data_IF_020164763350
#
_entry.id   IF_020164763350
#
_cell.length_a   1.000
_cell.length_b   1.000
_cell.length_c   1.000
_cell.angle_alpha   90.00
_cell.angle_beta   90.00
_cell.angle_gamma   90.00
#
_symmetry.space_group_name_H-M   'P 1'
#
loop_
_entity.id
_entity.type
_entity.pdbx_description
1 polymer ?
#
# COMPACT_ATOMS: atom_id res chain seq x y z
N UNK A 1 -15.54 2.60 13.99
CA UNK A 1 -14.98 1.65 13.76
C UNK A 1 -14.79 1.84 12.18
N UNK A 2 -13.50 2.30 11.58
CA UNK A 2 -13.19 2.87 9.85
C UNK A 2 -12.68 1.52 10.07
N UNK A 3 -12.51 1.01 8.60
CA UNK A 3 -12.18 -0.54 8.30
C UNK A 3 -11.21 -0.49 6.85
N UNK A 4 -12.00 0.86 5.91
CA UNK A 4 -11.21 0.86 4.17
C UNK A 4 -11.17 2.41 4.52
N UNK A 5 -12.58 3.25 4.36
CA UNK A 5 -12.40 4.83 3.89
C UNK A 5 -12.75 5.43 5.18
N UNK A 6 -12.47 6.53 5.47
CA UNK A 6 -13.28 7.16 6.54
C UNK A 6 -12.46 9.30 5.28
N UNK A 7 -13.77 9.79 5.79
CA UNK A 7 -13.92 11.13 4.95
C UNK A 7 -13.25 12.24 6.05
N UNK A 8 -12.82 13.26 5.44
CA UNK A 8 -12.45 14.43 5.94
C UNK A 8 -13.35 15.04 7.18
N UNK A 9 -14.16 14.71 6.89
CA UNK A 9 -15.56 15.73 7.90
C UNK A 9 -15.06 14.49 9.03
N UNK A 10 -15.04 13.06 9.14
CA UNK A 10 -15.11 12.11 9.99
C UNK A 10 -13.82 12.35 10.78
N UNK A 11 -12.57 12.61 10.10
CA UNK A 11 -11.18 12.87 10.87
C UNK A 11 -11.25 13.67 11.24
N UNK A 12 -11.78 14.88 10.91
CA UNK A 12 -11.78 16.05 11.72
C UNK A 12 -12.64 15.98 13.05
N UNK A 13 -14.21 15.08 13.20
CA UNK A 13 -14.52 14.56 14.18
C UNK A 13 -13.98 14.14 15.43
N UNK A 14 -12.22 13.51 15.09
CA UNK A 14 -12.02 12.28 15.23
C UNK A 14 -10.37 12.72 16.03
N UNK A 15 -10.02 14.16 15.93
CA UNK A 15 -8.72 14.84 16.24
C UNK A 15 -8.42 14.85 17.47
N UNK A 16 -8.78 14.99 18.34
CA UNK A 16 -9.14 15.02 19.81
C UNK A 16 -9.39 13.47 20.34
N UNK A 17 -9.28 12.27 19.82
CA UNK A 17 -10.13 11.20 20.11
C UNK A 17 -8.45 10.25 20.18
N UNK A 18 -8.37 10.26 21.62
CA UNK A 18 -6.72 9.63 22.04
C UNK A 18 -6.72 7.97 21.37
N UNK A 19 -7.97 7.44 20.90
CA UNK A 19 -8.20 6.33 21.12
C UNK A 19 -7.75 6.54 19.20
N UNK A 20 -7.57 7.53 18.27
CA UNK A 20 -7.39 7.90 16.72
C UNK A 20 -5.97 8.47 16.57
N UNK A 21 -5.04 7.37 16.25
CA UNK A 21 -3.61 7.51 15.56
C UNK A 21 -4.14 7.69 14.03
N UNK A 22 -2.82 9.26 13.70
CA UNK A 22 -3.04 9.19 11.86
C UNK A 22 -1.46 9.52 11.62
N UNK A 23 -1.56 8.69 10.54
CA UNK A 23 -0.35 8.52 10.08
C UNK A 23 -0.45 9.12 8.75
N UNK A 24 0.43 10.06 8.78
CA UNK A 24 1.24 10.77 7.07
C UNK A 24 2.10 10.12 6.68
N UNK A 25 1.69 9.40 5.70
CA UNK A 25 2.76 8.76 4.41
C UNK A 25 3.26 9.55 3.03
N UNK A 26 2.67 11.06 3.00
CA UNK A 26 3.11 11.20 1.85
C UNK A 26 4.82 11.37 1.23
N UNK A 27 5.05 10.81 0.20
CA UNK A 27 6.42 10.39 -0.13
C UNK A 27 6.28 10.37 -1.94
N UNK A 28 7.58 10.77 -2.23
CA UNK A 28 7.66 10.79 -3.68
C UNK A 28 9.36 9.41 -3.95
N UNK A 29 8.94 8.70 -5.25
CA UNK A 29 9.59 7.96 -5.15
C UNK A 29 11.13 8.18 -6.16
N UNK A 30 10.98 9.51 -6.72
CA UNK A 30 12.25 10.62 -6.78
C UNK A 30 13.08 10.98 -5.85
N UNK A 31 12.23 12.01 -5.47
CA UNK A 31 12.38 12.80 -4.38
C UNK A 31 12.17 12.59 -2.87
N UNK A 32 12.88 11.42 -2.21
CA UNK A 32 12.84 10.34 -1.24
C UNK A 32 12.71 11.61 -0.15
N UNK A 33 13.23 13.07 -0.07
CA UNK A 33 12.75 13.75 1.28
C UNK A 33 11.89 14.78 0.85
N UNK A 34 10.95 14.47 -0.47
CA UNK A 34 9.52 15.50 -0.45
C UNK A 34 8.16 15.33 0.12
N UNK A 35 8.42 13.98 0.42
CA UNK A 35 7.08 13.70 1.87
C UNK A 35 7.51 14.16 3.24
N UNK A 36 8.26 14.44 3.40
CA UNK A 36 9.00 15.11 5.08
C UNK A 36 9.07 16.58 5.07
N UNK A 37 9.57 16.88 4.04
CA UNK A 37 9.29 18.58 3.54
C UNK A 37 7.58 18.88 3.94
N UNK A 38 7.30 18.30 3.44
CA UNK A 38 5.76 18.35 3.32
C UNK A 38 5.07 18.41 4.08
N UNK A 39 5.43 17.51 4.87
CA UNK A 39 4.77 16.86 6.01
C UNK A 39 4.98 18.06 7.28
N UNK A 40 6.63 18.71 7.27
CA UNK A 40 6.60 19.66 8.22
C UNK A 40 6.44 21.37 7.30
N UNK A 41 5.76 21.90 6.46
CA UNK A 41 5.19 22.71 5.85
C UNK A 41 3.51 22.71 6.01
N UNK A 42 3.24 21.43 6.33
CA UNK A 42 1.66 21.44 6.60
C UNK A 42 1.60 20.01 7.01
N UNK A 43 0.94 19.45 8.20
CA UNK A 43 -0.28 18.09 8.28
C UNK A 43 -1.34 18.37 8.73
N UNK A 44 -2.07 16.96 8.86
CA UNK A 44 -3.45 16.94 10.00
C UNK A 44 -2.50 16.98 11.31
N UNK A 45 -3.60 17.94 12.37
CA UNK A 45 -2.78 18.04 13.56
C UNK A 45 -2.95 16.87 14.31
N UNK A 46 -1.85 16.49 15.37
CA UNK A 46 -0.93 15.41 16.13
C UNK A 46 -1.12 14.22 14.82
N UNK A 47 -0.33 14.12 13.48
CA UNK A 47 -0.22 13.18 12.58
C UNK A 47 1.17 12.68 12.78
N UNK A 48 1.55 11.46 12.73
CA UNK A 48 2.56 10.85 12.42
C UNK A 48 3.11 10.73 11.46
N UNK A 49 4.57 11.06 10.91
CA UNK A 49 5.37 11.05 9.50
C UNK A 49 6.17 9.37 9.63
N UNK A 50 5.86 8.73 8.76
CA UNK A 50 6.28 7.59 8.11
C UNK A 50 7.05 7.74 7.16
N UNK A 51 8.15 7.61 6.68
CA UNK A 51 8.88 7.58 5.19
C UNK A 51 9.13 5.90 4.52
N UNK A 52 8.46 5.89 3.78
CA UNK A 52 8.40 4.73 3.13
C UNK A 52 9.95 4.11 2.77
N UNK A 53 11.09 5.29 2.37
CA UNK A 53 12.27 4.56 2.33
C UNK A 53 12.98 4.35 3.48
N UNK A 54 13.05 5.24 4.84
CA UNK A 54 13.95 4.83 6.00
C UNK A 54 12.63 3.81 6.79
N UNK A 55 11.95 3.80 7.16
CA UNK A 55 10.57 3.63 8.57
C UNK A 55 9.73 2.20 7.49
N UNK A 56 9.67 1.88 6.37
CA UNK A 56 9.09 1.14 5.83
C UNK A 56 9.77 0.40 4.84
N UNK A 57 10.98 0.67 4.74
CA UNK A 57 11.08 -0.15 3.91
C UNK A 57 12.93 -1.42 4.75
N UNK A 58 12.60 -2.34 4.35
CA UNK A 58 14.24 -3.13 4.82
C UNK A 58 15.02 -2.88 4.22
N UNK A 59 16.60 -2.69 4.69
CA UNK A 59 17.96 -2.94 3.72
C UNK A 59 17.43 -3.58 2.51
N UNK A 60 18.36 -2.71 1.62
CA UNK A 60 18.45 -3.20 0.41
C UNK A 60 19.76 -4.05 -0.01
N UNK A 61 19.60 -5.16 -0.67
CA UNK A 61 20.40 -5.71 -1.09
C UNK A 61 20.66 -5.81 -2.29
N UNK A 62 19.94 -5.28 -3.24
CA UNK A 62 19.93 -5.26 -4.80
C UNK A 62 19.73 -6.79 -5.67
N UNK A 63 18.79 -7.66 -4.48
CA UNK A 63 18.34 -8.55 -5.36
C UNK A 63 17.16 -8.84 -4.38
N UNK A 64 16.42 -8.17 -3.70
CA UNK A 64 15.21 -8.29 -2.69
C UNK A 64 14.02 -6.94 -3.02
N UNK A 65 14.45 -6.32 -3.81
CA UNK A 65 13.45 -5.16 -4.53
C UNK A 65 14.09 -3.83 -4.08
N UNK A 66 13.03 -2.89 -4.44
CA UNK A 66 13.11 -1.81 -3.95
C UNK A 66 12.83 -1.24 -2.66
N UNK A 67 11.87 -1.72 -2.83
CA UNK A 67 10.81 -1.28 -1.22
C UNK A 67 11.27 -2.55 -0.42
N UNK A 68 11.74 -3.68 0.01
CA UNK A 68 12.00 -4.72 0.49
C UNK A 68 10.92 -4.73 2.05
N UNK A 69 9.99 -5.78 2.51
CA UNK A 69 9.16 -5.51 3.93
C UNK A 69 10.10 -5.85 4.81
N UNK A 70 10.38 -4.77 5.81
CA UNK A 70 10.74 -4.95 7.35
C UNK A 70 10.12 -6.20 7.87
N UNK A 71 10.72 -6.99 8.76
CA UNK A 71 9.75 -7.95 9.72
C UNK A 71 8.87 -7.37 10.52
N UNK A 72 8.37 -7.96 10.53
CA UNK A 72 6.91 -7.78 11.31
C UNK A 72 7.28 -7.45 12.67
N UNK A 73 8.03 -7.86 13.28
CA UNK A 73 8.84 -6.98 15.09
C UNK A 73 9.35 -5.89 14.51
N UNK A 74 9.88 -5.39 13.80
CA UNK A 74 10.29 -4.03 13.31
C UNK A 74 9.54 -2.97 13.26
N UNK A 75 8.66 -4.00 12.16
CA UNK A 75 7.38 -2.87 11.83
C UNK A 75 6.67 -2.46 13.49
N UNK A 76 6.49 -3.57 13.84
CA UNK A 76 5.32 -3.30 15.21
C UNK A 76 6.27 -2.26 16.05
N UNK A 77 7.65 -2.46 16.59
CA UNK A 77 8.40 -1.68 17.49
C UNK A 77 7.92 -0.38 16.74
N UNK A 78 8.51 0.22 15.00
CA UNK A 78 7.86 1.43 14.99
C UNK A 78 6.74 2.10 15.26
N UNK A 79 5.63 1.18 14.98
CA UNK A 79 4.59 1.61 15.23
C UNK A 79 4.08 1.92 16.45
N UNK A 80 4.55 0.72 17.75
CA UNK A 80 4.44 1.02 19.17
C UNK A 80 5.15 2.51 19.17
N UNK A 81 6.58 2.65 18.75
CA UNK A 81 7.21 4.01 18.69
C UNK A 81 6.51 5.45 18.44
N UNK A 82 5.63 5.21 17.33
CA UNK A 82 4.45 6.35 16.36
C UNK A 82 3.15 6.44 17.65
N UNK A 83 3.14 5.75 18.70
CA UNK A 83 1.86 5.71 19.56
C UNK A 83 0.56 4.43 19.11
N UNK A 84 0.93 3.85 18.99
CA UNK A 84 -0.23 2.50 18.34
C UNK A 84 -0.26 2.07 19.27
N UNK A 85 -1.83 1.33 19.83
CA UNK A 85 -1.51 0.46 20.70
C UNK A 85 -2.97 -0.37 20.14
N UNK A 86 -2.42 -1.48 20.94
CA UNK A 86 -4.26 -2.68 20.47
C UNK A 86 -5.59 -1.94 20.55
N UNK A 87 -6.22 -1.78 19.58
CA UNK A 87 -7.83 -1.69 19.69
C UNK A 87 -8.41 -0.10 19.08
N UNK A 88 -6.95 0.59 18.94
CA UNK A 88 -6.78 2.02 18.05
C UNK A 88 -7.20 2.22 17.08
N UNK A 89 -8.05 3.05 16.73
CA UNK A 89 -8.18 3.26 15.29
C UNK A 89 -7.07 3.95 14.38
N UNK A 90 -6.82 3.61 13.57
CA UNK A 90 -5.51 4.27 12.16
C UNK A 90 -6.14 5.23 11.24
N UNK A 91 -6.20 6.01 11.33
CA UNK A 91 -6.05 6.78 10.21
C UNK A 91 -5.12 7.06 8.87
N UNK A 92 -4.75 6.84 7.85
CA UNK A 92 -3.56 6.89 6.76
C UNK A 92 -3.96 7.58 5.98
N UNK A 93 -3.25 8.55 6.21
CA UNK A 93 -3.27 9.29 4.46
C UNK A 93 -1.99 9.97 3.67
N UNK A 94 -2.22 10.19 2.05
CA UNK A 94 -1.08 10.46 1.63
C UNK A 94 -1.35 12.04 0.73
N UNK A 95 -0.87 12.36 -0.56
CA UNK A 95 -0.92 13.17 -1.44
C UNK A 95 -1.04 12.65 -2.58
N UNK A 96 -1.41 11.00 -3.44
CA UNK A 96 -0.92 10.88 -4.04
C UNK A 96 -2.10 9.66 -4.40
N UNK A 97 -3.19 10.01 -4.28
CA UNK A 97 -4.70 8.94 -4.55
C UNK A 97 -4.35 7.59 -3.87
N UNK A 98 -3.88 8.05 -2.41
CA UNK A 98 -4.01 6.60 -1.92
C UNK A 98 -3.03 5.23 -2.08
N UNK A 99 -1.91 6.14 -2.83
CA UNK A 99 -0.83 5.31 -3.72
C UNK A 99 -0.02 4.41 -2.39
N UNK A 100 0.79 5.47 -1.61
CA UNK A 100 1.29 5.24 -0.66
C UNK A 100 0.34 4.56 1.42
N UNK A 101 -0.32 5.23 0.89
CA UNK A 101 -2.00 5.33 2.33
C UNK A 101 -2.46 3.41 1.93
N UNK A 102 -2.59 3.08 0.93
CA UNK A 102 -2.70 1.61 0.48
C UNK A 102 -1.83 0.65 1.22
N UNK A 103 -0.56 0.96 1.14
CA UNK A 103 0.78 -0.18 1.47
C UNK A 103 0.61 0.03 2.77
N UNK A 104 0.34 1.27 3.78
CA UNK A 104 0.16 1.40 4.94
C UNK A 104 -1.03 0.51 5.48
N UNK A 105 -2.31 0.77 4.69
CA UNK A 105 -2.89 0.00 5.14
C UNK A 105 -3.04 -1.66 5.39
N UNK A 106 -2.08 -1.72 4.21
CA UNK A 106 -1.98 -3.41 4.37
C UNK A 106 -1.01 -3.95 5.40
N UNK A 107 0.27 -3.01 5.19
CA UNK A 107 1.47 -3.34 6.14
C UNK A 107 0.42 -3.85 7.99
N UNK A 108 -0.57 -2.67 8.23
CA UNK A 108 -1.25 -3.00 9.48
C UNK A 108 -2.05 -4.07 9.11
N UNK A 109 -2.91 -4.03 8.52
CA UNK A 109 -3.54 -5.42 8.42
C UNK A 109 -2.79 -6.99 8.49
N UNK A 110 -1.63 -6.58 7.67
CA UNK A 110 -0.58 -7.86 7.82
C UNK A 110 -0.09 -8.40 9.31
N UNK A 111 0.04 -6.89 9.62
CA UNK A 111 0.27 -7.24 10.73
C UNK A 111 -0.68 -7.91 11.96
N UNK A 112 -1.59 -7.45 11.22
CA UNK A 112 -3.01 -8.19 12.59
C UNK A 112 -3.83 -6.75 13.12
N UNK A 113 -3.45 -5.84 12.90
CA UNK A 113 -4.33 -4.65 13.35
C UNK A 113 -5.43 -4.18 12.56
N UNK A 114 -6.59 -4.46 12.68
CA UNK A 114 -7.77 -4.25 11.71
C UNK A 114 -8.38 -3.24 11.49
N UNK A 115 -7.91 -2.63 12.45
CA UNK A 115 -9.20 -0.78 12.78
C UNK A 115 -8.04 0.09 12.06
N UNK A 116 -7.79 -0.13 10.84
CA UNK A 116 -7.06 0.78 9.74
C UNK A 116 -8.19 1.60 8.76
N UNK A 117 -8.24 2.66 8.37
CA UNK A 117 -8.65 3.24 7.47
C UNK A 117 -7.94 4.54 6.42
N UNK A 118 -7.95 4.23 5.31
CA UNK A 118 -7.40 5.20 4.38
C UNK A 118 -8.40 6.84 4.25
N UNK A 119 -7.69 8.05 4.67
CA UNK A 119 -8.46 9.29 4.41
C UNK A 119 -8.79 8.80 2.74
N UNK A 120 -9.91 9.21 2.35
CA UNK A 120 -10.57 9.23 0.77
C UNK A 120 -10.28 10.88 0.56
N UNK A 121 -9.54 10.64 -1.04
CA UNK A 121 -8.80 11.61 -1.27
C UNK A 121 -7.59 12.34 -0.25
N UNK A 122 -7.09 11.79 0.49
CA UNK A 122 -6.03 11.91 1.04
C UNK A 122 -5.84 13.54 1.68
N UNK A 123 -4.85 14.02 1.31
CA UNK A 123 -4.42 15.52 1.77
C UNK A 123 -5.04 16.35 1.19
N UNK A 124 -5.52 16.40 -0.09
CA UNK A 124 -6.18 17.18 -0.69
C UNK A 124 -7.90 17.43 -0.45
N UNK A 125 -8.03 16.46 -0.03
CA UNK A 125 -9.71 16.33 0.81
C UNK A 125 -9.63 16.60 1.81
N UNK A 126 -8.38 16.53 3.10
CA UNK A 126 -8.25 17.61 3.83
C UNK A 126 -8.63 19.02 3.54
N UNK A 127 -7.41 19.58 2.91
CA UNK A 127 -7.50 20.92 2.32
C UNK A 127 -8.27 21.52 1.93
N UNK A 128 -9.46 20.87 1.12
CA UNK A 128 -10.65 21.63 0.72
C UNK A 128 -11.74 21.34 1.37
N UNK A 129 -11.62 20.67 2.77
CA UNK A 129 -12.47 20.88 3.96
C UNK A 129 -12.42 22.39 4.77
N UNK A 130 -11.32 22.55 4.38
CA UNK A 130 -10.42 24.00 5.23
C UNK A 130 -9.96 23.25 6.33
N UNK A 131 -9.74 22.20 7.22
CA UNK A 131 -9.04 21.35 8.10
C UNK A 131 -7.62 22.03 8.68
N UNK A 132 -8.00 22.03 9.66
CA UNK A 132 -6.42 22.55 10.70
C UNK A 132 -5.18 22.02 10.41
N UNK A 133 -4.61 22.56 10.83
CA UNK A 133 -3.18 22.59 9.92
C UNK A 133 -2.19 22.66 11.24
N UNK A 134 -0.80 21.62 11.29
CA UNK A 134 -0.12 21.96 12.45
C UNK A 134 1.25 21.40 11.17
N UNK A 135 2.37 22.53 11.21
CA UNK A 135 3.56 22.74 10.96
C UNK A 135 4.85 22.16 11.60
N UNK A 136 6.01 22.03 11.04
CA UNK A 136 7.58 22.09 11.76
C UNK A 136 7.28 20.24 11.97
N UNK A 137 8.62 20.10 13.72
CA UNK A 137 8.99 18.09 12.75
C UNK A 137 8.18 17.69 13.76
N UNK A 138 7.71 16.58 13.53
CA UNK A 138 6.94 15.35 14.40
C UNK A 138 7.27 15.57 15.62
N UNK A 139 5.77 15.82 16.65
CA UNK A 139 5.96 15.07 18.15
C UNK A 139 6.08 13.89 18.36
N UNK A 140 7.07 13.68 19.15
CA UNK A 140 7.56 12.27 19.29
C UNK A 140 6.25 11.56 20.42
N UNK A 141 5.22 10.61 19.63
CA UNK A 141 4.49 10.31 20.68
C UNK A 141 4.98 9.11 21.89
N UNK A 142 4.30 9.53 22.93
CA UNK A 142 4.80 8.57 24.37
C UNK A 142 4.86 7.73 23.61
N UNK A 143 5.74 6.64 24.28
CA UNK A 143 5.95 4.90 23.83
C UNK A 143 4.48 4.13 24.18
N UNK A 144 4.30 3.56 23.66
CA UNK A 144 2.97 2.83 23.57
C UNK A 144 3.17 1.72 24.48
N UNK A 145 2.49 0.72 24.75
CA UNK A 145 2.30 -0.89 25.32
C UNK A 145 2.86 -1.80 23.86
N UNK A 146 3.19 -2.74 24.23
CA UNK A 146 3.55 -3.77 23.35
C UNK A 146 2.63 -4.19 22.86
N UNK A 147 2.81 -4.28 21.09
CA UNK A 147 1.32 -4.51 20.54
C UNK A 147 1.45 -6.19 19.82
N UNK A 148 0.06 -6.47 20.07
CA UNK A 148 0.12 -7.89 19.93
C UNK A 148 -0.21 -8.63 18.55
N UNK A 149 0.90 -9.20 17.96
CA UNK A 149 1.31 -9.65 16.68
C UNK A 149 0.34 -11.15 16.73
N UNK A 150 -0.28 -11.69 15.75
CA UNK A 150 -0.87 -13.13 15.85
C UNK A 150 1.02 -13.54 14.82
N UNK A 151 0.89 -14.80 15.39
CA UNK A 151 1.91 -16.23 14.59
C UNK A 151 2.09 -15.50 13.03
N UNK A 152 0.66 -16.13 13.14
CA UNK A 152 0.80 -15.92 11.33
C UNK A 152 -0.07 -14.69 11.06
N UNK A 153 0.79 -13.97 9.51
CA UNK A 153 0.37 -13.09 9.12
C UNK A 153 -1.40 -13.00 8.72
N UNK A 154 -2.41 -11.72 8.85
CA UNK A 154 -3.44 -11.95 8.46
C UNK A 154 -3.64 -11.74 6.96
N UNK A 155 -2.64 -11.26 6.33
CA UNK A 155 -2.63 -11.25 4.99
C UNK A 155 -1.02 -11.51 4.72
N UNK A 156 -1.41 -13.11 3.97
CA UNK A 156 -0.50 -13.63 3.81
C UNK A 156 0.78 -13.19 2.09
N UNK A 157 1.68 -13.31 2.22
CA UNK A 157 2.60 -12.87 1.23
C UNK A 157 3.07 -13.91 0.17
N UNK A 158 3.11 -14.04 -0.97
CA UNK A 158 4.11 -14.91 -2.11
C UNK A 158 5.29 -14.64 -2.10
N UNK A 159 6.44 -15.58 -2.40
CA UNK A 159 7.98 -15.21 -2.19
C UNK A 159 8.01 -15.62 -3.97
N UNK A 160 8.84 -14.77 -4.22
CA UNK A 160 9.82 -15.29 -5.92
C UNK A 160 9.87 -16.26 -6.40
N UNK A 161 10.28 -17.20 -5.55
CA UNK A 161 10.21 -19.22 -6.03
C UNK A 161 8.58 -19.53 -5.88
N UNK A 162 8.05 -18.90 -5.51
CA UNK A 162 6.68 -19.09 -5.61
C UNK A 162 5.63 -18.99 -7.03
N UNK A 163 6.38 -17.93 -7.69
CA UNK A 163 5.80 -17.04 -8.38
C UNK A 163 6.15 -17.72 -10.03
N UNK A 164 7.69 -18.26 -9.65
CA UNK A 164 8.50 -19.00 -10.55
C UNK A 164 7.90 -20.17 -10.33
N UNK A 165 7.38 -20.99 -9.86
CA UNK A 165 6.81 -22.84 -9.33
C UNK A 165 5.83 -22.40 -10.03
N UNK A 166 4.58 -20.80 -10.34
CA UNK A 166 3.45 -21.17 -10.73
C UNK A 166 3.66 -21.04 -12.47
N UNK A 167 4.48 -20.06 -13.05
CA UNK A 167 5.02 -20.71 -14.50
C UNK A 167 4.76 -21.84 -14.69
N UNK A 168 4.84 -22.74 -14.40
CA UNK A 168 5.54 -24.16 -15.00
C UNK A 168 3.75 -24.95 -14.35
N UNK A 169 3.39 -24.82 -13.03
CA UNK A 169 2.11 -25.37 -12.72
C UNK A 169 1.51 -24.30 -11.87
N UNK A 170 0.49 -23.16 -12.77
CA UNK A 170 -0.41 -22.20 -12.19
C UNK A 170 -1.11 -23.03 -11.38
N UNK A 171 -1.38 -22.35 -10.12
CA UNK A 171 -2.42 -22.69 -9.16
C UNK A 171 -2.50 -20.95 -8.69
N UNK A 172 -2.63 -19.80 -9.11
CA UNK A 172 -2.89 -18.56 -9.29
C UNK A 172 -2.65 -17.74 -9.74
N UNK A 173 -2.89 -16.41 -10.89
CA UNK A 173 -3.23 -15.69 -11.04
C UNK A 173 -2.40 -14.20 -11.09
N UNK A 174 -1.27 -13.89 -11.40
CA UNK A 174 -0.34 -12.48 -10.92
C UNK A 174 -1.22 -11.29 -11.32
N UNK A 175 -1.52 -10.20 -11.28
CA UNK A 175 -2.25 -9.52 -11.18
C UNK A 175 -1.02 -7.80 -11.29
N UNK A 176 -0.48 -7.17 -12.49
CA UNK A 176 0.40 -6.24 -12.45
C UNK A 176 -0.19 -4.98 -11.91
N UNK A 177 -0.05 -4.32 -11.08
CA UNK A 177 -0.80 -2.90 -11.32
C UNK A 177 -0.15 -1.55 -11.57
N UNK A 178 1.09 -1.64 -12.10
CA UNK A 178 1.98 -1.29 -12.78
C UNK A 178 0.63 -0.49 -14.31
N UNK A 179 0.89 0.88 -14.90
CA UNK A 179 0.95 1.37 -15.75
C UNK A 179 1.02 0.26 -17.40
N UNK A 180 -0.01 0.61 -17.73
CA UNK A 180 -0.23 -0.62 -19.13
C UNK A 180 0.68 -0.48 -19.92
N UNK A 181 1.93 0.65 -20.19
CA UNK A 181 2.97 0.85 -21.12
C UNK A 181 4.29 -0.05 -20.50
N UNK A 182 4.29 0.28 -19.37
CA UNK A 182 5.25 -0.27 -18.45
C UNK A 182 4.85 -2.11 -18.62
N UNK A 183 3.88 -2.11 -18.67
CA UNK A 183 3.62 -3.79 -18.85
C UNK A 183 3.93 -4.27 -19.67
N UNK A 184 3.60 -3.52 -20.69
CA UNK A 184 3.98 -4.18 -22.23
C UNK A 184 4.82 -4.22 -22.09
N UNK A 185 6.52 -3.36 -21.79
CA UNK A 185 7.80 -3.40 -21.78
C UNK A 185 7.73 -2.27 -22.72
N UNK A 186 6.80 -1.09 -23.31
CA UNK A 186 6.72 -0.15 -23.95
C UNK A 186 7.95 0.83 -23.43
N UNK A 187 7.82 0.94 -21.82
CA UNK A 187 8.91 1.87 -21.64
C UNK A 187 8.92 1.22 -20.16
N UNK A 188 10.33 1.67 -19.64
CA UNK A 188 10.81 1.26 -18.09
C UNK A 188 11.94 2.43 -17.79
N UNK A 189 11.31 3.16 -16.62
CA UNK A 189 11.96 4.13 -16.27
C UNK A 189 12.60 3.58 -14.70
N UNK A 190 12.21 3.11 -14.37
CA UNK A 190 12.50 2.64 -12.48
C UNK A 190 13.52 1.26 -12.63
N UNK A 191 13.06 0.27 -13.80
CA UNK A 191 13.92 -1.10 -13.74
C UNK A 191 14.46 -1.33 -14.52
N UNK A 192 15.87 -2.03 -14.40
CA UNK A 192 16.80 -2.50 -15.83
C UNK A 192 15.95 -3.32 -17.02
N UNK A 193 15.36 -3.73 -16.78
CA UNK A 193 14.71 -4.70 -17.66
C UNK A 193 12.82 -4.14 -17.86
N UNK A 194 12.23 -3.79 -18.81
CA UNK A 194 11.15 -3.90 -19.37
C UNK A 194 10.28 -5.23 -19.69
N UNK A 195 8.79 -4.85 -19.12
CA UNK A 195 7.78 -6.41 -19.51
C UNK A 195 7.30 -6.49 -18.36
N UNK A 196 6.66 -7.59 -18.22
CA UNK A 196 6.23 -8.27 -16.97
C UNK A 196 6.25 -9.74 -17.20
N UNK A 197 5.90 -10.20 -15.70
CA UNK A 197 6.21 -11.88 -15.45
C UNK A 197 4.91 -12.52 -16.67
N UNK A 198 5.24 -13.60 -17.06
CA UNK A 198 4.68 -14.26 -18.08
C UNK A 198 3.52 -14.90 -17.51
N UNK A 199 2.13 -14.70 -18.19
CA UNK A 199 0.72 -14.85 -17.70
C UNK A 199 0.04 -13.68 -16.81
N UNK A 200 0.89 -12.44 -16.39
CA UNK A 200 0.36 -12.00 -15.59
C UNK A 200 -0.90 -10.99 -16.62
N UNK A 201 -2.13 -10.61 -15.05
CA UNK A 201 -2.88 -9.83 -16.15
C UNK A 201 -2.19 -8.10 -15.77
N UNK A 202 -2.82 -7.28 -16.60
CA UNK A 202 -2.26 -6.24 -15.83
C UNK A 202 -4.27 -5.41 -15.86
N UNK A 203 -3.85 -4.80 -14.46
CA UNK A 203 -5.24 -3.67 -14.41
C UNK A 203 -3.98 -2.48 -13.30
N UNK A 204 -4.29 -0.97 -14.35
CA UNK A 204 -3.33 0.09 -13.60
C UNK A 204 -4.12 0.29 -12.46
N UNK A 205 -3.65 0.49 -11.31
CA UNK A 205 -3.95 0.79 -9.83
C UNK A 205 -4.48 2.26 -9.98
N UNK A 206 -4.47 3.16 -11.07
CA UNK A 206 -5.30 4.55 -11.48
C UNK A 206 -6.53 4.22 -12.01
N UNK A 207 -6.75 3.18 -12.64
CA UNK A 207 -8.36 2.44 -12.66
C UNK A 207 -8.99 1.95 -11.44
N UNK A 208 -8.81 2.32 -9.96
CA UNK A 208 -9.48 1.95 -9.36
C UNK A 208 -10.01 3.89 -8.75
N UNK A 209 -9.47 4.94 -8.88
CA UNK A 209 -9.57 6.24 -8.96
C UNK A 209 -10.81 6.84 -9.67
N UNK A 210 -11.76 7.51 -8.83
CA UNK A 210 -12.18 8.30 -10.11
C UNK A 210 -11.74 9.69 -10.55
N UNK A 211 -12.22 10.51 -11.17
CA UNK A 211 -11.63 12.07 -11.83
C UNK A 211 -11.15 12.88 -10.96
N UNK A 212 -11.46 12.63 -9.49
CA UNK A 212 -11.23 13.34 -7.99
C UNK A 212 -10.22 12.49 -7.10
N UNK A 213 -9.67 11.76 -7.93
CA UNK A 213 -8.64 10.76 -7.45
C UNK A 213 -9.13 10.58 -5.82
N UNK A 214 -10.12 9.96 -5.34
CA UNK A 214 -10.72 8.96 -4.65
C UNK A 214 -11.20 7.62 -5.40
N UNK A 215 -11.23 6.89 -4.61
CA UNK A 215 -11.57 4.96 -5.13
C UNK A 215 -13.15 5.13 -5.47
N UNK A 216 -13.08 4.27 -6.48
CA UNK A 216 -14.56 4.42 -7.48
C UNK A 216 -15.28 3.69 -6.24
N UNK A 217 -16.91 3.78 -6.31
CA UNK A 217 -17.94 3.28 -5.67
C UNK A 217 -17.53 1.60 -5.50
N UNK A 218 -17.64 0.72 -4.57
CA UNK A 218 -16.92 -0.61 -4.20
C UNK A 218 -18.04 -1.31 -5.07
N UNK A 219 -19.57 -1.25 -5.51
CA UNK A 219 -19.77 -1.72 -6.38
C UNK A 219 -19.52 -2.00 -8.16
N UNK A 220 -18.90 -0.53 -8.46
CA UNK A 220 -18.27 -0.55 -9.69
C UNK A 220 -16.65 -1.02 -9.18
N UNK A 221 -16.07 -1.14 -8.54
CA UNK A 221 -14.51 -1.69 -8.41
C UNK A 221 -15.18 -3.27 -8.52
N UNK A 222 -15.88 -4.12 -8.13
CA UNK A 222 -16.32 -5.01 -8.11
C UNK A 222 -16.85 -5.46 -9.33
N UNK A 223 -17.67 -4.94 -10.36
CA UNK A 223 -17.96 -5.04 -11.38
C UNK A 223 -16.56 -5.00 -12.25
N UNK A 224 -15.60 -4.12 -12.54
CA UNK A 224 -14.57 -3.90 -13.36
C UNK A 224 -13.73 -5.09 -12.56
N UNK A 225 -13.35 -5.12 -11.28
CA UNK A 225 -12.35 -6.46 -10.88
C UNK A 225 -12.89 -7.90 -11.33
N UNK A 226 -14.33 -8.05 -11.27
CA UNK A 226 -15.12 -9.32 -11.81
C UNK A 226 -15.24 -9.85 -13.02
N UNK A 227 -15.13 -8.54 -14.19
CA UNK A 227 -14.70 -8.38 -15.58
C UNK A 227 -13.77 -9.06 -16.21
N UNK A 228 -12.51 -8.55 -15.11
CA UNK A 228 -11.15 -8.71 -15.63
C UNK A 228 -11.03 -10.02 -15.30
N UNK A 229 -11.28 -10.90 -14.32
CA UNK A 229 -11.12 -11.96 -13.51
C UNK A 229 -11.64 -13.01 -13.87
N UNK A 230 -12.75 -13.02 -14.61
CA UNK A 230 -13.74 -13.63 -15.24
C UNK A 230 -14.21 -15.12 -13.82
N UNK A 231 -13.45 -15.92 -14.04
CA UNK A 231 -14.07 -17.17 -13.34
C UNK A 231 -12.89 -17.39 -12.30
N UNK A 232 -11.81 -16.36 -12.51
CA UNK A 232 -10.84 -16.89 -11.21
C UNK A 232 -11.55 -16.06 -9.30
N UNK A 233 -11.10 -16.79 -8.89
CA UNK A 233 -11.45 -15.93 -7.47
C UNK A 233 -10.88 -15.27 -6.82
N UNK A 234 -11.04 -14.23 -5.96
CA UNK A 234 -9.98 -12.56 -5.58
C UNK A 234 -8.89 -14.19 -4.80
N UNK A 235 -9.14 -15.12 -4.01
CA UNK A 235 -8.33 -15.92 -3.38
C UNK A 235 -7.09 -16.59 -3.97
N UNK A 236 -7.15 -16.71 -5.68
CA UNK A 236 -6.42 -16.81 -6.56
C UNK A 236 -5.62 -15.55 -7.30
N UNK A 237 -5.62 -14.73 -6.78
CA UNK A 237 -5.35 -13.50 -7.04
C UNK A 237 -3.82 -13.21 -6.58
N UNK A 238 -2.49 -13.06 -6.64
CA UNK A 238 -1.22 -12.37 -6.36
C UNK A 238 -1.19 -10.86 -7.35
N UNK A 239 -1.06 -9.90 -6.44
CA UNK A 239 -1.06 -8.71 -6.69
C UNK A 239 0.54 -8.19 -6.83
N UNK A 240 1.22 -7.68 -8.03
CA UNK A 240 2.46 -7.10 -7.97
C UNK A 240 2.38 -6.03 -8.73
N UNK A 241 3.62 -5.34 -8.45
CA UNK A 241 3.60 -3.85 -9.14
C UNK A 241 5.39 -3.49 -9.42
N UNK A 242 5.56 -2.26 -9.56
CA UNK A 242 7.09 -1.84 -9.64
C UNK A 242 8.15 -2.88 -8.41
N UNK A 243 7.11 -2.57 -7.24
CA UNK A 243 8.28 -2.61 -5.52
C UNK A 243 7.19 -3.11 -4.73
N UNK A 244 5.97 -3.52 -4.68
CA UNK A 244 5.22 -4.31 -3.85
C UNK A 244 4.53 -2.79 -3.45
N UNK A 245 3.93 -1.76 -3.34
CA UNK A 245 3.66 -0.43 -3.13
C UNK A 245 2.68 -0.09 -3.51
N UNK A 246 2.38 -0.23 -5.07
CA UNK A 246 0.87 -0.11 -5.95
C UNK A 246 0.29 -1.35 -6.40
N UNK A 247 0.82 -2.57 -6.11
CA UNK A 247 0.07 -3.70 -5.58
C UNK A 247 -0.87 -4.05 -4.50
N UNK A 248 -0.37 -3.01 -3.73
CA UNK A 248 -1.47 -2.81 -2.26
C UNK A 248 -2.96 -2.12 -2.50
N UNK A 249 -2.42 -1.24 -3.68
CA UNK A 249 -3.33 -0.38 -3.99
C UNK A 249 -5.12 -1.05 -4.78
N UNK A 250 -4.32 -1.57 -5.60
CA UNK A 250 -5.23 -3.26 -6.22
C UNK A 250 -5.74 -3.96 -5.55
N UNK A 251 -5.02 -4.49 -4.46
CA UNK A 251 -5.62 -5.16 -2.94
C UNK A 251 -6.51 -4.49 -2.20
N UNK A 252 -6.32 -3.22 -1.89
CA UNK A 252 -7.19 -2.72 -1.14
C UNK A 252 -8.65 -2.10 -2.03
N UNK A 253 -8.38 -2.45 -3.20
CA UNK A 253 -9.54 -1.84 -4.07
C UNK A 253 -10.28 -3.15 -4.09
N UNK A 254 -9.44 -3.77 -3.98
CA UNK A 254 -10.79 -5.77 -4.13
C UNK A 254 -11.19 -5.90 -2.90
N UNK A 255 -10.71 -5.77 -1.46
CA UNK A 255 -11.16 -5.84 -0.63
C UNK A 255 -11.85 -4.64 -0.12
N UNK A 256 -12.46 -3.57 -0.37
CA UNK A 256 -13.43 -2.85 -0.59
C UNK A 256 -14.19 -2.49 -1.82
N UNK A 257 -14.25 -3.34 -2.68
CA UNK A 257 -15.03 -3.81 -3.08
C UNK A 257 -15.83 -5.60 -3.08
N UNK A 258 -15.06 -6.08 -1.79
CA UNK A 258 -15.75 -7.34 -1.20
C UNK A 258 -15.76 -8.82 -1.96
N UNK A 259 -14.16 -8.17 -2.58
CA UNK A 259 -13.35 -9.59 -3.59
C UNK A 259 -11.69 -9.74 -2.18
N UNK A 260 -12.58 -10.14 -1.29
CA UNK A 260 -11.36 -10.47 -0.15
C UNK A 260 -10.75 -11.40 -0.39
N UNK A 261 -9.49 -12.29 0.34
CA UNK A 261 -8.78 -13.25 0.48
C UNK A 261 -7.23 -13.22 -0.67
N UNK A 262 -7.33 -11.97 -1.46
CA UNK A 262 -6.11 -11.88 -2.43
C UNK A 262 -4.66 -11.79 -1.62
N UNK A 263 -3.52 -12.20 -2.73
CA UNK A 263 -2.19 -11.87 -2.03
C UNK A 263 -1.42 -10.84 -2.54
N UNK A 264 -0.42 -10.91 -2.34
CA UNK A 264 0.42 -9.92 -2.46
C UNK A 264 2.19 -10.56 -2.87
N UNK A 265 2.89 -10.45 -3.63
CA UNK A 265 4.20 -10.27 -3.84
C UNK A 265 4.75 -9.20 -4.23
N UNK A 266 5.03 -9.22 -2.63
CA UNK A 266 5.94 -7.84 -1.98
C UNK A 266 7.17 -7.36 -2.86
N UNK A 267 8.08 -8.17 -3.03
CA UNK A 267 9.41 -8.28 -4.21
C UNK A 267 9.17 -7.61 -5.41
N UNK A 268 8.28 -7.88 -6.21
CA UNK A 268 7.52 -7.53 -7.22
C UNK A 268 8.81 -7.55 -8.83
N UNK A 269 8.37 -6.69 -9.49
CA UNK A 269 8.92 -6.33 -10.57
C UNK A 269 10.80 -6.47 -10.52
N UNK A 270 10.80 -5.50 -9.23
CA UNK A 270 12.26 -5.16 -9.62
C UNK A 270 12.92 -6.12 -8.24
N UNK A 271 12.37 -7.05 -7.67
CA UNK A 271 12.80 -8.26 -7.44
C UNK A 271 13.01 -9.33 -7.99
N UNK A 272 12.16 -9.16 -9.17
CA UNK A 272 11.67 -10.47 -10.54
C UNK A 272 13.13 -10.43 -11.14
N UNK A 273 13.45 -9.12 -11.69
CA UNK A 273 14.45 -8.94 -12.86
C UNK A 273 15.82 -8.27 -12.14
N UNK A 274 16.06 -8.75 -10.53
CA UNK A 274 17.46 -8.75 -10.39
C UNK A 274 17.86 -10.00 -10.17
N UNK A 275 17.66 -11.10 -11.35
CA UNK A 275 17.83 -12.68 -11.49
C UNK A 275 17.44 -12.53 -12.60
N UNK A 276 18.85 -12.50 -13.70
CA UNK A 276 18.71 -12.56 -15.09
C UNK A 276 18.09 -13.96 -15.89
N UNK A 277 17.85 -14.85 -15.05
CA UNK A 277 17.45 -16.10 -15.47
C UNK A 277 15.91 -16.27 -14.92
N UNK A 278 15.42 -15.16 -14.56
CA UNK A 278 14.04 -15.51 -14.44
C UNK A 278 13.24 -14.86 -15.81
N UNK A 279 12.30 -15.35 -16.36
CA UNK A 279 11.63 -15.31 -17.81
C UNK A 279 10.85 -13.91 -17.78
N UNK A 280 11.07 -13.26 -18.86
CA UNK A 280 9.81 -11.74 -18.73
C UNK A 280 9.57 -11.86 -20.08
N UNK A 281 8.15 -11.76 -20.11
CA UNK A 281 6.90 -11.38 -21.55
C UNK A 281 7.26 -9.85 -21.57
N UNK A 282 6.68 -9.73 -22.85
CA UNK A 282 6.49 -8.67 -23.58
C UNK A 282 4.82 -8.46 -24.23
N UNK A 283 4.05 -7.56 -24.57
CA UNK A 283 3.15 -7.58 -25.22
C UNK A 283 2.46 -6.60 -26.54
#
# INVERSE_FOLDING_TARGET
VFEFLISAEQVQANLNNSECLILDVRHDLIDHQAGRRAYEQGHIPGAVFLDHEVDLAAPKTGLNGRHPLPSRQVLAQLLQQSGLRDGMQVVVYDAQGSLFASHMWWMLRWLGHPQVAILDGGWQAWQQLGGAQESGPATPAPAAAELSIPEQAAMPTVQTDQVLKNLSKPIFTVLDARAAERYRGDVEPMDPVAGHIPDALNRSHLNNLDEQGRFKPAEQLRQEYQDLLGTISAEMVVHQCGSGITACHNLFAMELAGLSGSRIYPGSWSEWVSDASRPVARS
#
